data_IF_013271263135
#
_entry.id   IF_013271263135
#
_cell.length_a   1.000
_cell.length_b   1.000
_cell.length_c   1.000
_cell.angle_alpha   90.00
_cell.angle_beta   90.00
_cell.angle_gamma   90.00
#
_symmetry.space_group_name_H-M   'P 1'
#
loop_
_entity.id
_entity.type
_entity.pdbx_description
1 polymer ?
#
# COMPACT_ATOMS: atom_id res chain seq x y z
N UNK A 1 10.60 5.08 -29.28
CA UNK A 1 10.67 5.53 -27.76
C UNK A 1 10.90 4.52 -26.88
N UNK A 2 12.15 4.77 -26.35
CA UNK A 2 12.68 4.47 -25.21
C UNK A 2 11.38 4.64 -23.85
N UNK A 3 10.95 3.79 -23.51
CA UNK A 3 10.14 4.08 -22.09
C UNK A 3 11.01 3.94 -20.74
N UNK A 4 11.44 4.92 -20.14
CA UNK A 4 11.76 5.24 -19.06
C UNK A 4 10.92 4.64 -17.82
N UNK A 5 10.99 3.62 -17.81
CA UNK A 5 10.47 2.86 -16.65
C UNK A 5 11.14 2.68 -15.32
N UNK A 6 12.90 3.28 -15.48
CA UNK A 6 13.73 3.59 -14.08
C UNK A 6 13.01 4.69 -13.80
N UNK A 7 13.09 5.73 -14.63
CA UNK A 7 12.71 7.11 -14.53
C UNK A 7 11.46 7.29 -13.54
N UNK A 8 10.07 6.28 -14.04
CA UNK A 8 8.99 6.85 -13.54
C UNK A 8 9.06 5.96 -12.31
N UNK A 9 9.82 4.58 -11.80
CA UNK A 9 9.82 3.93 -11.20
C UNK A 9 10.37 4.76 -9.77
N UNK A 10 11.18 5.86 -9.68
CA UNK A 10 11.89 6.88 -8.95
C UNK A 10 11.00 7.92 -8.95
N UNK A 11 10.05 8.20 -9.39
CA UNK A 11 8.80 9.30 -9.59
C UNK A 11 8.11 8.94 -8.92
N UNK A 12 7.49 7.48 -9.01
CA UNK A 12 6.75 7.43 -8.08
C UNK A 12 7.10 6.97 -6.64
N UNK A 13 8.77 6.41 -6.23
CA UNK A 13 8.89 6.89 -4.86
C UNK A 13 9.12 8.01 -4.65
N UNK A 14 9.91 8.53 -5.13
CA UNK A 14 10.04 10.16 -4.57
C UNK A 14 8.98 11.24 -3.81
N UNK A 15 7.84 11.27 -4.94
CA UNK A 15 6.74 12.03 -4.89
C UNK A 15 6.33 12.02 -3.52
N UNK A 16 5.76 11.02 -2.73
CA UNK A 16 5.35 10.85 -1.59
C UNK A 16 6.47 11.65 -0.26
N UNK A 17 7.53 11.89 -0.72
CA UNK A 17 8.50 12.68 0.52
C UNK A 17 8.59 14.18 -0.44
N UNK A 18 8.39 14.53 -1.25
CA UNK A 18 7.79 15.59 -1.74
C UNK A 18 7.03 16.79 -1.25
N UNK A 19 5.90 15.95 -0.84
CA UNK A 19 4.69 16.41 -0.61
C UNK A 19 4.58 16.42 1.00
N UNK A 20 4.60 17.17 2.02
CA UNK A 20 4.31 17.45 3.55
C UNK A 20 3.06 16.61 3.78
N UNK A 21 2.16 16.54 3.08
CA UNK A 21 1.26 16.27 3.43
C UNK A 21 0.73 14.61 2.85
N UNK A 22 1.88 14.07 1.77
CA UNK A 22 1.85 12.71 1.60
C UNK A 22 2.92 11.91 2.89
N UNK A 23 3.38 12.37 3.20
CA UNK A 23 4.38 12.17 3.96
C UNK A 23 3.61 11.39 5.42
N UNK A 24 3.06 11.60 6.09
CA UNK A 24 2.66 11.43 7.02
C UNK A 24 1.13 10.16 6.78
N UNK A 25 0.51 9.86 5.05
CA UNK A 25 0.15 9.01 5.22
C UNK A 25 1.15 8.15 4.57
N UNK A 26 2.46 7.76 3.89
CA UNK A 26 3.12 6.74 3.33
C UNK A 26 3.97 6.29 4.87
N UNK A 27 4.24 7.21 5.53
CA UNK A 27 5.53 6.42 7.18
C UNK A 27 4.64 5.34 7.58
N UNK A 28 3.49 5.13 7.58
CA UNK A 28 3.05 3.99 8.53
C UNK A 28 2.91 2.87 7.59
N UNK A 29 3.26 2.38 6.19
CA UNK A 29 3.04 1.55 5.17
C UNK A 29 4.97 1.27 5.19
N UNK A 30 6.11 2.71 5.44
CA UNK A 30 7.14 2.00 5.34
C UNK A 30 7.60 1.29 6.68
N UNK A 31 6.86 1.85 7.66
CA UNK A 31 7.56 1.44 8.99
C UNK A 31 6.80 0.02 9.15
N UNK A 32 5.86 -0.34 8.80
CA UNK A 32 5.03 -1.73 8.65
C UNK A 32 5.79 -2.91 7.94
N UNK A 33 6.04 -2.09 6.55
CA UNK A 33 6.90 -2.74 5.93
C UNK A 33 8.34 -3.01 6.49
N UNK A 34 9.28 -2.44 7.39
CA UNK A 34 9.97 -2.58 7.73
C UNK A 34 9.98 -3.68 9.32
N UNK A 35 9.27 -3.23 9.87
CA UNK A 35 8.96 -4.69 10.83
C UNK A 35 8.11 -5.78 10.08
N UNK A 36 7.66 -5.72 9.30
CA UNK A 36 7.53 -7.32 8.65
C UNK A 36 8.33 -7.82 8.03
N UNK A 37 9.74 -6.78 7.73
CA UNK A 37 11.14 -7.64 7.19
C UNK A 37 11.79 -7.86 8.22
N UNK A 38 11.69 -7.11 9.18
CA UNK A 38 12.74 -7.87 10.42
C UNK A 38 12.01 -8.98 11.49
N UNK A 39 10.53 -9.45 11.27
CA UNK A 39 10.05 -10.56 11.74
C UNK A 39 9.78 -11.65 11.28
N UNK A 40 9.94 -12.67 11.74
CA UNK A 40 9.58 -14.30 11.24
C UNK A 40 8.41 -14.46 10.29
N UNK A 41 9.03 -14.75 9.46
CA UNK A 41 8.20 -15.30 8.08
C UNK A 41 6.44 -15.98 8.30
N UNK A 42 6.89 -16.66 9.81
CA UNK A 42 5.35 -17.08 10.22
C UNK A 42 4.20 -15.94 10.18
N UNK A 43 3.18 -16.28 9.88
CA UNK A 43 1.91 -15.40 10.24
C UNK A 43 1.80 -15.22 11.37
N UNK A 44 2.03 -14.13 12.16
CA UNK A 44 1.67 -13.76 13.39
C UNK A 44 0.82 -12.76 13.78
N UNK A 45 0.00 -12.64 14.63
CA UNK A 45 -1.15 -11.84 14.97
C UNK A 45 -0.49 -10.40 15.32
N UNK A 46 1.10 -9.99 15.66
CA UNK A 46 1.55 -8.95 15.43
C UNK A 46 1.39 -8.16 14.41
N UNK A 47 2.00 -9.12 13.43
CA UNK A 47 1.92 -8.74 11.92
C UNK A 47 0.58 -8.40 11.02
N UNK A 48 -0.13 -8.91 11.62
CA UNK A 48 -1.52 -8.75 11.41
C UNK A 48 -2.62 -7.36 11.57
N UNK A 49 -1.58 -7.10 12.96
CA UNK A 49 -2.02 -5.67 13.44
C UNK A 49 -1.45 -4.76 12.86
N UNK A 50 0.05 -4.86 12.65
CA UNK A 50 0.62 -3.74 12.23
C UNK A 50 0.72 -3.63 10.63
N UNK A 51 0.19 -4.76 9.95
CA UNK A 51 -0.36 -4.37 8.37
C UNK A 51 -1.74 -3.92 8.45
N UNK A 52 -2.88 -4.51 9.26
CA UNK A 52 -4.34 -4.31 9.52
C UNK A 52 -3.96 -1.95 9.98
N UNK A 53 -3.68 -1.74 10.75
CA UNK A 53 -3.39 -0.06 10.65
C UNK A 53 -2.52 0.36 10.01
N UNK A 54 -1.60 0.19 8.96
CA UNK A 54 -0.76 0.77 8.04
C UNK A 54 -1.65 0.95 6.76
N UNK A 55 -3.15 -0.41 6.68
CA UNK A 55 -4.05 -0.21 5.62
C UNK A 55 -5.21 0.25 5.49
N UNK A 56 -5.49 0.72 7.29
CA UNK A 56 -6.71 1.56 7.43
C UNK A 56 -6.01 3.00 7.75
N UNK A 57 -5.01 3.23 7.51
CA UNK A 57 -3.98 4.57 8.27
C UNK A 57 -4.30 4.98 6.60
N UNK A 58 -3.38 3.91 5.71
CA UNK A 58 -3.26 4.62 4.10
C UNK A 58 -4.90 5.01 3.76
N UNK A 59 -5.77 4.13 3.84
CA UNK A 59 -6.86 4.35 2.91
C UNK A 59 -7.88 5.72 4.14
N UNK A 60 -7.77 5.51 5.26
CA UNK A 60 -8.56 7.27 5.66
C UNK A 60 -7.64 8.47 5.35
N UNK A 61 -6.00 8.36 4.88
CA UNK A 61 -5.30 9.20 4.31
C UNK A 61 -6.09 9.57 2.57
N UNK A 62 -6.13 8.77 2.08
CA UNK A 62 -6.49 8.71 0.57
C UNK A 62 -8.08 9.44 0.59
N UNK A 63 -9.17 8.80 1.81
CA UNK A 63 -10.11 9.61 1.95
C UNK A 63 -10.05 10.51 2.23
N UNK A 64 -9.35 11.43 3.23
CA UNK A 64 -9.12 12.59 3.80
C UNK A 64 -8.70 13.59 2.09
N UNK A 65 -7.63 12.69 1.59
CA UNK A 65 -7.47 13.52 0.27
C UNK A 65 -8.63 13.86 -1.24
N UNK A 66 -9.49 12.99 -0.87
CA UNK A 66 -10.71 12.73 -1.82
C UNK A 66 -11.38 13.97 -1.07
N UNK A 67 -11.78 14.14 0.25
CA UNK A 67 -12.80 14.84 0.58
C UNK A 67 -11.83 16.58 0.37
N UNK A 68 -11.12 16.56 0.90
CA UNK A 68 -10.17 17.54 0.94
C UNK A 68 -9.90 18.49 -0.53
N UNK A 69 -9.74 17.12 -1.47
CA UNK A 69 -9.96 17.92 -3.06
C UNK A 69 -11.60 18.12 -3.63
N UNK A 70 -11.98 17.85 -2.60
CA UNK A 70 -13.83 18.23 -3.27
C UNK A 70 -14.46 18.97 -2.18
N UNK A 71 -14.10 20.45 -1.74
CA UNK A 71 -14.53 21.41 -0.68
C UNK A 71 -16.11 21.61 -0.96
N UNK A 72 -17.29 20.99 -0.44
CA UNK A 72 -18.33 21.80 -0.39
C UNK A 72 -19.53 21.34 -1.72
N UNK A 73 -19.46 19.91 -2.29
CA UNK A 73 -20.37 19.11 -3.22
C UNK A 73 -20.17 17.93 -3.28
N UNK A 74 -21.55 17.60 -2.81
CA UNK A 74 -22.09 15.97 -2.90
C UNK A 74 -21.23 15.37 -4.03
N UNK A 75 -20.24 13.84 -3.66
CA UNK A 75 -19.19 13.81 -4.65
C UNK A 75 -19.55 13.34 -5.93
N UNK A 76 -19.20 14.42 -6.81
CA UNK A 76 -19.31 14.12 -8.14
C UNK A 76 -18.50 12.77 -8.37
N UNK A 77 -19.11 11.50 -8.11
CA UNK A 77 -18.25 10.93 -8.43
C UNK A 77 -18.18 10.82 -10.45
N UNK A 78 -17.35 11.66 -10.75
CA UNK A 78 -16.90 12.04 -12.29
C UNK A 78 -16.53 10.50 -12.46
N UNK A 79 -17.27 9.73 -13.30
CA UNK A 79 -17.55 8.92 -13.57
C UNK A 79 -16.35 7.92 -14.14
N UNK A 80 -15.63 8.69 -14.85
CA UNK A 80 -14.44 8.47 -15.20
C UNK A 80 -13.77 7.01 -14.28
N UNK A 81 -13.25 5.71 -15.06
CA UNK A 81 -13.59 4.87 -14.39
C UNK A 81 -12.55 4.93 -13.54
N UNK A 82 -11.32 5.59 -13.86
CA UNK A 82 -10.20 5.85 -12.82
C UNK A 82 -10.12 6.54 -11.36
N UNK A 83 -11.29 7.48 -11.25
CA UNK A 83 -11.56 7.76 -10.01
C UNK A 83 -12.66 6.60 -9.58
N UNK A 84 -13.65 5.69 -10.19
CA UNK A 84 -14.13 4.59 -9.71
C UNK A 84 -13.41 3.41 -9.20
N UNK A 85 -11.95 3.58 -9.59
CA UNK A 85 -11.19 2.69 -9.31
C UNK A 85 -9.99 2.96 -8.29
N UNK A 86 -10.16 4.33 -7.88
CA UNK A 86 -9.15 4.92 -6.66
C UNK A 86 -10.73 4.76 -5.44
N UNK A 87 -11.57 4.79 -5.63
CA UNK A 87 -13.07 4.53 -4.46
C UNK A 87 -12.57 3.40 -4.63
N UNK A 88 -12.65 2.02 -5.25
CA UNK A 88 -13.18 0.94 -5.08
C UNK A 88 -11.28 0.46 -3.92
N UNK A 89 -10.48 0.49 -4.84
CA UNK A 89 -9.18 0.56 -4.36
C UNK A 89 -9.05 0.61 -2.63
N UNK A 90 -9.68 1.86 -2.56
CA UNK A 90 -9.19 2.72 -0.91
C UNK A 90 -10.38 1.78 -0.05
N UNK A 91 -11.70 1.27 -0.50
CA UNK A 91 -13.17 0.67 0.19
C UNK A 91 -12.16 -0.72 0.46
N UNK A 92 -11.51 -1.17 -0.70
CA UNK A 92 -10.68 -2.80 -0.33
C UNK A 92 -9.76 -2.59 0.32
N UNK A 93 -8.70 -2.19 0.26
CA UNK A 93 -7.63 -1.46 1.28
C UNK A 93 -8.54 -1.23 2.77
N UNK A 94 -9.23 -0.80 3.53
CA UNK A 94 -10.15 -0.05 3.96
C UNK A 94 -10.34 -1.37 4.70
N UNK A 95 -11.27 -2.02 4.01
CA UNK A 95 -12.23 -3.38 4.30
C UNK A 95 -10.89 -4.47 4.98
N UNK A 96 -9.68 -4.71 3.84
CA UNK A 96 -8.62 -5.74 4.02
C UNK A 96 -7.83 -5.54 5.43
N UNK A 97 -8.00 -3.92 5.79
CA UNK A 97 -7.14 -3.44 7.17
C UNK A 97 -7.66 -3.47 8.04
N UNK A 98 -9.21 -3.23 8.37
CA UNK A 98 -10.07 -3.51 8.99
C UNK A 98 -10.11 -5.21 9.73
N UNK A 99 -9.96 -6.08 8.63
CA UNK A 99 -10.06 -7.47 8.97
C UNK A 99 -9.11 -8.06 9.35
N UNK A 100 -7.94 -7.55 8.96
CA UNK A 100 -6.37 -7.62 9.19
C UNK A 100 -6.28 -7.24 10.84
N UNK A 101 -6.82 -6.15 11.35
CA UNK A 101 -6.45 -5.67 12.69
C UNK A 101 -7.27 -6.22 13.34
N UNK A 102 -9.04 -6.61 13.21
CA UNK A 102 -9.72 -7.50 14.20
C UNK A 102 -9.28 -8.83 14.53
N UNK A 103 -8.80 -9.52 13.50
CA UNK A 103 -7.88 -10.54 13.52
C UNK A 103 -7.02 -10.61 14.27
N UNK A 104 -5.73 -9.62 14.24
CA UNK A 104 -4.96 -9.46 15.37
C UNK A 104 -5.26 -9.52 16.39
N UNK A 105 -6.44 -8.50 17.11
CA UNK A 105 -6.53 -7.97 18.10
C UNK A 105 -7.11 -9.05 19.00
N UNK A 106 -8.28 -9.97 17.84
CA UNK A 106 -9.25 -11.09 18.70
C UNK A 106 -8.60 -12.53 18.38
N UNK A 107 -7.12 -12.46 18.49
CA UNK A 107 -6.05 -13.45 18.05
C UNK A 107 -6.46 -14.91 17.60
N UNK A 108 -7.32 -14.20 16.54
CA UNK A 108 -8.12 -15.63 15.66
C UNK A 108 -7.84 -15.70 14.05
N UNK A 109 -7.47 -16.03 12.91
CA UNK A 109 -8.00 -15.52 11.98
C UNK A 109 -8.99 -16.23 11.18
N UNK A 110 -10.27 -15.53 10.23
CA UNK A 110 -10.67 -16.10 9.51
C UNK A 110 -10.25 -17.22 9.16
N UNK A 111 -11.39 -18.22 8.96
CA UNK A 111 -10.89 -19.46 7.44
C UNK A 111 -10.63 -18.63 6.36
N UNK A 112 -9.41 -19.46 6.06
CA UNK A 112 -8.66 -18.44 4.71
C UNK A 112 -7.92 -17.59 4.41
N UNK A 113 -7.60 -16.65 5.79
CA UNK A 113 -7.11 -15.43 5.85
C UNK A 113 -5.93 -15.04 6.46
N UNK A 114 -5.26 -16.71 6.53
CA UNK A 114 -3.69 -16.57 7.52
C UNK A 114 -2.62 -16.01 6.62
N UNK A 115 -3.27 -15.76 5.46
CA UNK A 115 -2.04 -14.94 4.39
C UNK A 115 -2.11 -13.50 4.88
N UNK A 116 -3.05 -12.43 5.47
CA UNK A 116 -2.68 -11.40 6.50
C UNK A 116 -1.87 -11.71 7.34
N UNK A 117 -1.53 -12.27 7.71
CA UNK A 117 -0.11 -12.36 8.70
C UNK A 117 1.08 -12.12 7.95
N UNK A 118 1.38 -12.40 6.43
CA UNK A 118 2.20 -12.52 5.69
C UNK A 118 2.36 -11.51 4.20
N UNK A 119 2.23 -10.21 5.55
CA UNK A 119 1.90 -8.24 4.55
C UNK A 119 3.10 -8.04 3.83
N UNK A 120 4.17 -8.78 3.50
CA UNK A 120 5.23 -7.66 3.02
C UNK A 120 5.42 -7.85 1.39
N UNK A 121 4.58 -8.44 0.79
CA UNK A 121 4.24 -8.19 -0.20
C UNK A 121 2.94 -6.75 -0.44
N UNK A 122 2.46 -7.02 0.50
CA UNK A 122 1.14 -6.12 0.35
C UNK A 122 1.37 -4.62 0.69
N UNK A 123 2.45 -4.55 1.59
CA UNK A 123 3.22 -3.06 1.47
C UNK A 123 3.89 -2.34 1.26
N UNK A 124 4.70 -3.67 0.20
CA UNK A 124 5.68 -3.15 -1.01
C UNK A 124 4.93 -2.23 -2.22
N UNK A 125 3.62 -3.03 -2.27
CA UNK A 125 2.76 -2.91 -3.21
C UNK A 125 1.41 -1.52 -2.86
N UNK A 126 1.30 -1.39 -1.55
CA UNK A 126 0.73 -0.28 -0.91
C UNK A 126 2.07 0.79 -1.26
N UNK A 127 2.83 0.68 -1.01
CA UNK A 127 3.87 2.30 -1.23
C UNK A 127 3.84 2.51 -2.87
N UNK A 128 3.76 1.51 -3.69
CA UNK A 128 4.03 1.84 -4.70
C UNK A 128 2.76 2.45 -5.81
N UNK A 129 1.77 2.28 -5.02
CA UNK A 129 0.23 2.59 -5.23
C UNK A 129 -0.10 4.06 -4.76
N UNK A 130 0.83 4.23 -3.95
CA UNK A 130 0.29 5.37 -2.98
C UNK A 130 0.38 6.78 -3.18
N UNK A 131 0.77 7.09 -4.36
CA UNK A 131 1.07 8.45 -5.25
C UNK A 131 -0.25 8.63 -6.28
N UNK A 132 -0.21 7.52 -6.44
CA UNK A 132 -1.78 7.55 -7.49
C UNK A 132 -2.85 7.37 -6.96
N UNK A 133 -2.74 7.18 -5.93
CA UNK A 133 -4.18 6.63 -5.16
C UNK A 133 -4.09 8.38 -4.60
N UNK A 134 -3.37 8.64 -4.40
CA UNK A 134 -3.53 10.59 -4.23
C UNK A 134 -3.81 11.36 -5.12
N UNK A 135 -3.78 10.89 -5.90
CA UNK A 135 -3.99 12.07 -7.05
C UNK A 135 -2.92 13.24 -7.70
N UNK A 136 -1.40 12.88 -6.87
CA UNK A 136 -0.31 13.67 -7.00
C UNK A 136 -0.08 13.09 -8.42
N UNK A 137 -0.02 11.36 -9.12
CA UNK A 137 0.50 11.53 -9.81
C UNK A 137 -0.84 10.76 -10.84
N UNK A 138 -1.07 11.10 -12.18
CA UNK A 138 -2.09 10.41 -12.80
C UNK A 138 -1.89 9.29 -12.93
N UNK A 139 -3.18 8.51 -12.75
CA UNK A 139 -2.78 6.92 -13.62
C UNK A 139 -2.55 7.15 -14.89
N UNK A 140 -2.00 6.35 -14.99
CA UNK A 140 -1.40 6.28 -16.44
C UNK A 140 -0.92 4.75 -16.55
N UNK A 141 -1.23 4.22 -18.29
CA UNK A 141 -0.80 2.93 -18.48
C UNK A 141 0.46 2.10 -18.23
N UNK A 142 1.57 3.13 -18.36
CA UNK A 142 2.98 3.65 -18.11
C UNK A 142 3.42 3.27 -16.96
N UNK A 143 2.68 3.83 -16.13
CA UNK A 143 2.93 4.08 -14.04
C UNK A 143 2.45 2.31 -13.74
N UNK A 144 1.36 1.65 -14.44
CA UNK A 144 0.81 0.61 -13.93
C UNK A 144 2.15 -0.39 -14.38
N UNK A 145 2.44 -0.49 -15.54
CA UNK A 145 3.56 -1.37 -16.29
C UNK A 145 5.15 -0.85 -14.81
N UNK A 146 5.05 0.08 -15.09
CA UNK A 146 6.44 -0.03 -13.98
C UNK A 146 6.15 -0.56 -12.61
N UNK A 147 4.77 -0.49 -12.01
CA UNK A 147 4.78 -0.97 -11.19
C UNK A 147 4.34 -2.79 -10.62
N UNK A 148 4.07 -2.91 -12.52
CA UNK A 148 4.16 -4.48 -11.93
C UNK A 148 5.46 -4.68 -12.73
N UNK A 149 6.40 -4.14 -13.35
CA UNK A 149 8.41 -4.25 -13.43
C UNK A 149 8.61 -4.85 -12.38
N UNK A 150 8.53 -3.23 -11.37
CA UNK A 150 9.58 -3.33 -10.29
C UNK A 150 8.99 -4.16 -9.21
N UNK A 151 7.84 -4.13 -8.62
CA UNK A 151 6.99 -4.53 -7.67
C UNK A 151 7.36 -6.08 -7.12
N UNK A 152 7.03 -6.59 -8.14
CA UNK A 152 7.73 -8.15 -7.96
C UNK A 152 9.06 -8.78 -7.78
N UNK A 153 10.30 -7.77 -8.98
CA UNK A 153 11.41 -8.20 -8.80
C UNK A 153 12.06 -7.85 -7.41
N UNK A 154 11.55 -6.30 -7.23
CA UNK A 154 12.11 -6.00 -5.43
C UNK A 154 11.62 -6.85 -5.03
N UNK A 155 10.59 -7.07 -4.60
CA UNK A 155 10.05 -8.13 -3.97
C UNK A 155 10.92 -9.54 -3.71
N UNK A 156 11.13 -10.32 -4.93
CA UNK A 156 11.94 -11.01 -4.83
C UNK A 156 13.29 -11.25 -3.84
N UNK A 157 13.95 -10.08 -4.92
CA UNK A 157 15.24 -9.49 -4.20
C UNK A 157 14.99 -9.62 -2.64
N UNK A 158 14.08 -8.82 -2.46
CA UNK A 158 14.51 -8.82 -0.43
C UNK A 158 14.04 -10.38 -0.13
N UNK A 159 13.08 -10.60 -0.84
CA UNK A 159 12.31 -12.34 0.08
C UNK A 159 13.51 -13.27 -0.05
N UNK A 160 14.72 -13.24 -1.06
CA UNK A 160 15.32 -14.32 -1.30
C UNK A 160 16.82 -13.47 -0.31
N UNK A 161 16.82 -12.38 -0.93
CA UNK A 161 18.33 -11.52 -0.08
C UNK A 161 18.45 -11.09 1.34
N UNK A 162 16.65 -11.29 2.12
CA UNK A 162 17.24 -11.26 3.26
C UNK A 162 16.74 -12.82 3.80
N UNK A 163 16.51 -13.91 2.97
CA UNK A 163 16.63 -15.44 4.07
C UNK A 163 17.65 -15.71 4.23
N UNK A 164 18.99 -15.23 4.76
CA UNK A 164 20.20 -15.01 5.27
C UNK A 164 20.22 -15.03 6.51
N UNK A 165 19.70 -13.63 6.69
CA UNK A 165 19.66 -13.23 8.13
C UNK A 165 18.05 -13.18 8.96
N UNK A 166 17.60 -14.01 8.24
CA UNK A 166 16.17 -14.77 8.63
C UNK A 166 16.13 -16.27 9.42
N UNK A 167 17.76 -16.91 9.44
CA UNK A 167 17.73 -18.17 9.93
C UNK A 167 18.01 -18.24 11.38
N UNK A 168 17.86 -17.48 12.35
CA UNK A 168 17.71 -17.11 13.50
C UNK A 168 16.47 -17.15 14.02
#
# INVERSE_FOLDING_TARGET
MTHDYAGIFWELVRTPFRHIDLVWGVVPLYFGWILNELTSSKANFRTAINTGFSFAWAAAHWTYQYFREHPGGAPKLDASLLSAVNVAVTVVVCLIGLVALVSGLRRKFPRYCSFLGHARFSNYFMIAIFPLQTNYLPWTWERVQTIALFAVPIWLVLQFGLMPLRKK
#
